data_IF_442609869498
#
_entry.id   IF_442609869498
#
_cell.length_a   1.000
_cell.length_b   1.000
_cell.length_c   1.000
_cell.angle_alpha   90.00
_cell.angle_beta   90.00
_cell.angle_gamma   90.00
#
_symmetry.space_group_name_H-M   'P 1'
#
loop_
_entity.id
_entity.type
_entity.pdbx_description
1 polymer ?
#
# COMPACT_ATOMS: atom_id res chain seq x y z
N UNK A 1 -17.32 1.05 -0.29
CA UNK A 1 -17.14 0.16 0.12
C UNK A 1 -18.53 -1.04 0.25
N UNK A 2 -18.94 -1.72 -0.39
CA UNK A 2 -20.52 -2.56 -0.80
C UNK A 2 -19.77 -3.65 0.64
N UNK A 3 -21.26 -3.86 1.44
CA UNK A 3 -20.96 -5.20 1.79
C UNK A 3 -20.95 -6.40 1.24
N UNK A 4 -20.08 -7.38 1.66
CA UNK A 4 -19.78 -8.75 0.90
C UNK A 4 -21.15 -9.79 0.93
N UNK A 5 -22.31 -9.57 1.48
CA UNK A 5 -23.39 -9.66 1.26
C UNK A 5 -23.96 -8.82 0.03
N UNK A 6 -23.91 -8.42 -0.12
CA UNK A 6 -24.26 -7.41 -1.75
C UNK A 6 -23.33 -8.14 -3.24
N UNK A 7 -22.25 -8.38 -2.97
CA UNK A 7 -21.71 -8.70 -3.71
C UNK A 7 -21.50 -10.01 -4.11
N UNK A 8 -21.97 -11.14 -3.48
CA UNK A 8 -21.96 -12.31 -3.06
C UNK A 8 -23.66 -12.49 -4.13
N UNK A 9 -24.64 -11.55 -3.73
CA UNK A 9 -25.70 -11.39 -4.22
C UNK A 9 -25.64 -10.81 -5.70
N UNK A 10 -24.48 -10.43 -6.17
CA UNK A 10 -24.17 -9.61 -7.60
C UNK A 10 -23.46 -11.48 -8.47
N UNK A 11 -22.69 -11.74 -7.54
CA UNK A 11 -22.13 -12.99 -7.82
C UNK A 11 -23.43 -13.73 -8.27
N UNK A 12 -24.07 -14.23 -7.55
CA UNK A 12 -25.14 -15.08 -7.90
C UNK A 12 -26.03 -14.43 -8.69
N UNK A 13 -26.62 -13.58 -8.90
CA UNK A 13 -27.14 -13.11 -9.83
C UNK A 13 -26.40 -13.34 -11.63
N UNK A 14 -24.82 -12.95 -11.75
CA UNK A 14 -24.49 -13.42 -12.95
C UNK A 14 -24.11 -14.90 -13.42
N UNK A 15 -23.85 -16.08 -12.07
CA UNK A 15 -23.87 -17.48 -12.45
C UNK A 15 -25.55 -18.22 -12.65
N UNK A 16 -26.90 -17.34 -12.43
CA UNK A 16 -27.92 -17.59 -12.54
C UNK A 16 -28.38 -18.38 -11.75
N UNK A 17 -27.69 -18.31 -10.54
CA UNK A 17 -28.03 -19.24 -9.11
C UNK A 17 -28.16 -18.06 -7.98
N UNK A 18 -29.76 -17.42 -8.56
CA UNK A 18 -30.78 -16.65 -7.57
C UNK A 18 -31.20 -17.41 -6.28
N UNK A 19 -31.17 -18.84 -6.83
CA UNK A 19 -31.84 -19.91 -5.49
C UNK A 19 -30.72 -20.66 -4.25
N UNK A 20 -29.62 -20.15 -4.59
CA UNK A 20 -28.67 -20.91 -4.51
C UNK A 20 -28.46 -21.78 -3.98
N UNK A 21 -28.99 -22.81 -5.53
CA UNK A 21 -28.82 -24.39 -5.59
C UNK A 21 -27.45 -24.71 -5.74
N UNK A 22 -26.56 -24.27 -6.55
CA UNK A 22 -25.42 -24.85 -7.14
C UNK A 22 -24.34 -23.96 -6.63
N UNK A 23 -24.27 -23.33 -5.96
CA UNK A 23 -23.20 -22.91 -5.43
C UNK A 23 -23.64 -22.45 -3.56
N UNK A 24 -22.42 -23.11 -2.63
CA UNK A 24 -22.60 -22.46 -1.56
C UNK A 24 -21.89 -21.14 -0.94
N UNK A 25 -22.72 -20.61 -0.17
CA UNK A 25 -22.47 -19.22 0.59
C UNK A 25 -20.60 -19.15 0.74
N UNK A 26 -20.71 -20.94 1.24
CA UNK A 26 -19.06 -20.38 1.50
C UNK A 26 -17.90 -20.88 0.42
N UNK A 27 -18.50 -21.44 -0.35
CA UNK A 27 -17.53 -21.50 -2.06
C UNK A 27 -17.59 -20.04 -2.27
N UNK A 28 -18.12 -19.17 -2.50
CA UNK A 28 -19.13 -18.04 -2.71
C UNK A 28 -18.03 -16.84 -2.31
N UNK A 29 -18.22 -16.94 -1.09
CA UNK A 29 -17.27 -16.27 0.12
C UNK A 29 -15.86 -16.62 0.25
N UNK A 30 -15.02 -18.39 -0.29
CA UNK A 30 -14.13 -18.22 -0.18
C UNK A 30 -13.41 -17.72 -1.77
N UNK A 31 -14.31 -17.42 -2.76
CA UNK A 31 -14.17 -16.54 -3.88
C UNK A 31 -13.71 -15.35 -4.34
N UNK A 32 -14.24 -14.90 -3.43
CA UNK A 32 -14.61 -13.31 -3.19
C UNK A 32 -13.22 -12.92 -2.25
N UNK A 33 -12.56 -14.00 -1.13
CA UNK A 33 -11.51 -13.45 -0.50
C UNK A 33 -10.48 -13.39 -1.25
N UNK A 34 -10.50 -14.86 -1.91
CA UNK A 34 -8.95 -15.14 -3.18
C UNK A 34 -8.95 -13.99 -4.15
N UNK A 35 -10.33 -12.98 -4.38
CA UNK A 35 -10.75 -12.41 -5.55
C UNK A 35 -9.69 -10.77 -4.69
N UNK A 36 -9.86 -11.07 -3.26
CA UNK A 36 -9.48 -9.62 -2.75
C UNK A 36 -7.66 -9.61 -2.64
N UNK A 37 -7.52 -10.42 -2.72
CA UNK A 37 -6.13 -11.11 -2.30
C UNK A 37 -5.68 -11.09 -3.27
N UNK A 38 -5.88 -11.24 -4.76
CA UNK A 38 -5.77 -10.82 -6.12
C UNK A 38 -5.91 -9.26 -6.61
N UNK A 39 -6.61 -8.87 -6.46
CA UNK A 39 -6.68 -7.14 -6.44
C UNK A 39 -5.74 -6.40 -5.74
N UNK A 40 -5.73 -6.61 -3.78
CA UNK A 40 -4.75 -6.13 -3.10
C UNK A 40 -3.81 -6.53 -3.77
N UNK A 41 -3.08 -7.62 -4.04
CA UNK A 41 -1.90 -8.23 -4.60
C UNK A 41 -1.17 -7.17 -5.74
N UNK A 42 -2.24 -7.08 -7.06
CA UNK A 42 -1.91 -6.11 -7.96
C UNK A 42 -1.76 -4.96 -7.95
N UNK A 43 -3.32 -4.22 -6.73
CA UNK A 43 -2.84 -2.87 -6.70
C UNK A 43 -1.22 -2.73 -5.56
N UNK A 44 -1.00 -3.39 -4.58
CA UNK A 44 0.46 -3.47 -4.15
C UNK A 44 1.83 -3.06 -4.86
N UNK A 45 1.12 -4.05 -6.44
CA UNK A 45 2.98 -3.55 -7.15
C UNK A 45 2.76 -2.77 -7.97
N UNK A 46 1.29 -2.00 -8.18
CA UNK A 46 1.39 -1.23 -9.17
C UNK A 46 1.56 0.21 -8.63
N UNK A 47 0.80 0.61 -7.69
CA UNK A 47 0.60 1.54 -6.98
C UNK A 47 0.48 1.40 -5.27
N UNK A 48 1.18 1.09 -4.16
CA UNK A 48 1.75 0.31 -3.33
C UNK A 48 0.86 1.34 -1.67
N UNK A 49 1.33 2.51 -2.60
CA UNK A 49 0.74 3.89 -1.63
C UNK A 49 -0.81 3.54 -1.17
N UNK A 50 -1.50 3.41 -2.22
CA UNK A 50 -3.24 2.81 -1.94
C UNK A 50 -3.50 2.03 -0.94
N UNK A 51 -2.31 1.35 -0.33
CA UNK A 51 -2.70 0.24 0.64
C UNK A 51 -1.17 0.18 1.79
N UNK A 52 -0.95 1.30 1.88
CA UNK A 52 0.06 1.60 2.81
C UNK A 52 -0.82 2.31 4.01
N UNK A 53 -0.42 1.40 5.61
CA UNK A 53 -0.51 1.65 6.99
C UNK A 53 0.22 1.75 7.34
N UNK A 54 0.46 3.05 8.07
CA UNK A 54 1.84 3.70 9.25
C UNK A 54 1.42 3.07 10.19
N UNK A 55 2.53 2.72 10.77
CA UNK A 55 2.96 2.18 11.92
C UNK A 55 4.31 2.88 12.77
N UNK A 56 3.40 3.50 13.54
CA UNK A 56 4.54 4.74 14.60
C UNK A 56 4.55 3.97 15.67
N UNK A 57 5.71 4.19 16.69
CA UNK A 57 6.33 3.56 17.97
C UNK A 57 7.32 4.21 18.14
N UNK A 58 7.97 3.59 19.42
CA UNK A 58 9.03 3.95 20.19
C UNK A 58 9.89 2.36 20.27
N UNK A 59 11.04 2.62 19.80
CA UNK A 59 12.06 1.13 19.70
C UNK A 59 13.17 1.69 21.05
N UNK A 60 13.06 1.44 22.07
CA UNK A 60 13.55 1.47 23.91
C UNK A 60 14.74 1.10 23.63
N UNK A 61 15.81 2.13 23.75
CA UNK A 61 17.26 2.03 24.15
C UNK A 61 17.76 0.33 24.42
N UNK A 62 18.73 -0.42 24.06
CA UNK A 62 19.11 -1.80 24.38
C UNK A 62 18.08 -2.28 23.54
N UNK A 63 17.05 -2.37 23.53
CA UNK A 63 16.40 -3.22 21.85
C UNK A 63 16.46 -3.65 20.52
N UNK A 64 16.35 -4.22 20.84
CA UNK A 64 17.13 -5.10 18.85
C UNK A 64 16.16 -4.88 18.23
N UNK A 65 14.49 -5.41 18.78
CA UNK A 65 13.64 -5.91 17.70
C UNK A 65 12.24 -5.30 18.40
N UNK A 66 11.28 -5.43 17.49
CA UNK A 66 9.87 -4.98 17.65
C UNK A 66 8.85 -5.68 17.45
N UNK A 67 7.61 -6.04 17.65
CA UNK A 67 6.99 -6.54 16.68
C UNK A 67 5.87 -5.37 16.31
N UNK A 68 5.50 -5.90 15.14
CA UNK A 68 4.20 -5.10 14.58
C UNK A 68 2.91 -5.56 14.91
N UNK A 69 1.85 -4.63 14.96
CA UNK A 69 0.35 -5.43 15.41
C UNK A 69 0.22 -6.28 14.42
N UNK A 70 -0.12 -6.05 12.78
CA UNK A 70 -0.70 -6.51 12.18
C UNK A 70 0.80 -7.25 11.01
N UNK A 71 0.56 -8.58 10.87
CA UNK A 71 1.68 -9.54 9.85
C UNK A 71 1.55 -8.26 8.22
N UNK A 72 2.80 -7.83 8.14
CA UNK A 72 2.91 -6.97 7.01
C UNK A 72 3.15 -8.28 5.38
N UNK A 73 2.28 -8.17 4.58
CA UNK A 73 2.85 -8.71 3.64
C UNK A 73 4.00 -7.74 2.51
N UNK A 74 4.48 -6.76 2.84
CA UNK A 74 5.35 -6.30 2.18
C UNK A 74 5.68 -4.75 3.29
N UNK A 75 6.80 -4.34 3.14
CA UNK A 75 7.50 -3.41 3.96
C UNK A 75 7.82 -2.34 2.58
N UNK A 76 6.96 -1.17 2.74
CA UNK A 76 7.29 -0.10 1.74
C UNK A 76 8.27 0.63 2.29
N UNK A 77 8.77 1.23 3.83
CA UNK A 77 9.23 1.57 3.89
C UNK A 77 9.48 1.64 5.99
N UNK A 78 11.05 2.08 6.20
CA UNK A 78 11.18 2.47 7.48
C UNK A 78 12.28 3.35 7.46
N UNK A 79 11.50 4.05 8.83
CA UNK A 79 12.72 4.94 9.47
C UNK A 79 12.85 5.08 10.67
N UNK A 80 14.05 5.24 11.35
CA UNK A 80 14.09 5.55 13.03
C UNK A 80 15.09 6.84 12.96
N UNK A 81 14.82 7.31 13.59
CA UNK A 81 15.30 8.75 14.41
C UNK A 81 14.73 9.83 15.38
N UNK A 82 15.27 10.88 16.14
CA UNK A 82 15.11 11.72 16.29
C UNK A 82 14.47 12.28 15.95
N UNK A 83 13.38 13.40 15.65
CA UNK A 83 12.41 14.32 14.80
C UNK A 83 13.68 15.07 15.29
N UNK A 84 14.53 15.95 15.03
CA UNK A 84 15.18 16.67 15.07
C UNK A 84 14.35 18.01 14.06
N UNK A 85 13.22 18.97 14.60
CA UNK A 85 12.71 19.58 13.60
C UNK A 85 13.87 20.69 13.75
N UNK A 86 14.63 20.77 12.62
CA UNK A 86 15.44 21.62 12.03
C UNK A 86 14.24 22.17 11.12
N UNK A 87 13.52 23.43 11.94
CA UNK A 87 12.94 24.37 10.70
C UNK A 87 14.02 25.17 10.07
N UNK A 88 14.32 24.72 8.60
CA UNK A 88 14.55 24.96 7.58
C UNK A 88 13.77 26.14 6.92
N UNK A 89 14.02 27.15 7.13
CA UNK A 89 13.03 28.49 6.52
C UNK A 89 13.57 28.32 4.98
N UNK A 90 13.59 27.70 4.25
CA UNK A 90 13.99 27.67 2.97
C UNK A 90 13.24 29.30 1.91
N UNK A 91 14.43 30.10 1.59
CA UNK A 91 13.05 31.18 0.65
C UNK A 91 13.21 30.24 -0.37
N UNK A 92 12.12 30.11 -1.27
CA UNK A 92 11.78 29.48 -2.74
C UNK A 92 12.62 30.16 -3.99
N UNK A 93 13.56 29.69 -4.01
CA UNK A 93 14.31 30.22 -5.31
C UNK A 93 13.09 30.74 -6.32
N UNK A 94 13.08 31.60 -6.95
CA UNK A 94 13.10 32.21 -8.36
C UNK A 94 12.23 30.98 -9.75
N UNK A 95 13.12 29.86 -9.33
CA UNK A 95 12.76 28.30 -9.67
C UNK A 95 11.61 27.91 -10.19
N UNK A 96 10.56 28.16 -8.94
CA UNK A 96 9.51 26.96 -8.65
C UNK A 96 8.21 28.17 -9.30
N UNK A 97 8.58 29.30 -9.46
CA UNK A 97 7.38 30.72 -9.42
C UNK A 97 7.74 31.45 -10.98
N UNK A 98 8.81 30.75 -11.54
CA UNK A 98 9.74 31.32 -13.04
C UNK A 98 8.18 31.39 -14.06
N UNK A 99 7.72 30.18 -14.34
CA UNK A 99 6.12 30.73 -15.16
C UNK A 99 5.28 31.84 -14.48
N UNK A 100 4.80 31.29 -13.12
CA UNK A 100 3.88 32.65 -13.01
C UNK A 100 4.30 34.06 -12.38
N UNK A 101 5.36 34.35 -12.72
CA UNK A 101 5.98 35.71 -12.78
C UNK A 101 5.93 36.21 -14.06
N UNK A 102 5.73 35.71 -15.01
CA UNK A 102 5.77 35.93 -16.34
C UNK A 102 4.49 36.18 -16.52
N UNK A 103 3.22 35.74 -15.55
CA UNK A 103 2.04 35.87 -16.13
C UNK A 103 1.36 37.24 -15.23
N UNK A 104 2.22 37.39 -14.00
CA UNK A 104 1.35 38.12 -13.03
C UNK A 104 2.25 39.47 -12.83
N UNK A 105 3.23 39.79 -13.33
CA UNK A 105 3.69 40.99 -13.21
C UNK A 105 5.24 40.82 -13.16
N UNK A 106 5.26 42.33 -14.10
CA UNK A 106 6.96 43.22 -13.24
C UNK A 106 6.71 44.11 -12.33
N UNK A 107 6.44 43.18 -11.23
CA UNK A 107 6.67 43.86 -10.13
C UNK A 107 7.47 42.64 -8.86
N UNK A 108 8.29 42.82 -8.19
CA UNK A 108 9.14 42.38 -7.10
C UNK A 108 8.54 40.52 -7.15
N UNK A 109 10.03 39.90 -6.29
CA UNK A 109 9.57 38.91 -6.44
C UNK A 109 8.87 38.59 -4.92
N UNK A 110 7.41 37.67 -5.14
CA UNK A 110 6.96 37.76 -3.86
C UNK A 110 7.88 36.36 -3.20
N UNK A 111 8.38 36.35 -2.62
CA UNK A 111 8.98 35.54 -1.46
C UNK A 111 8.13 34.93 -0.57
N UNK A 112 7.24 33.57 -1.06
CA UNK A 112 7.04 33.12 0.47
C UNK A 112 7.98 32.00 0.97
N UNK A 113 7.72 32.67 2.33
CA UNK A 113 8.43 31.59 3.42
C UNK A 113 7.78 30.47 3.69
N UNK A 114 8.37 29.11 2.52
CA UNK A 114 8.13 27.90 3.27
C UNK A 114 8.73 27.28 3.65
N UNK A 115 7.99 27.50 5.39
CA UNK A 115 8.62 26.43 6.35
C UNK A 115 8.73 24.86 6.18
N UNK A 116 9.00 24.48 5.23
CA UNK A 116 9.59 23.05 5.36
C UNK A 116 10.36 22.59 6.85
N UNK A 117 9.62 21.97 7.55
CA UNK A 117 9.83 20.85 8.39
C UNK A 117 10.38 19.81 7.72
N UNK A 118 11.59 20.07 7.82
CA UNK A 118 12.61 18.61 7.07
C UNK A 118 12.67 17.71 8.54
N UNK A 119 11.93 16.90 8.60
CA UNK A 119 12.40 15.61 9.52
C UNK A 119 13.34 15.12 9.34
N UNK A 120 14.50 14.38 10.07
CA UNK A 120 16.18 14.27 9.46
C UNK A 120 15.63 12.79 10.23
N UNK A 121 14.18 11.88 9.51
CA UNK A 121 14.11 10.32 9.74
C UNK A 121 15.16 10.03 8.88
N UNK A 122 16.25 9.31 9.08
CA UNK A 122 17.36 8.59 7.87
C UNK A 122 16.23 6.85 7.82
N UNK A 123 15.97 6.82 6.44
CA UNK A 123 15.60 6.23 5.33
C UNK A 123 16.75 5.15 6.43
N UNK A 124 15.91 3.69 6.49
CA UNK A 124 16.94 2.25 6.82
C UNK A 124 16.81 1.73 5.41
N UNK A 125 18.29 0.89 5.59
CA UNK A 125 18.21 -0.16 4.61
C UNK A 125 17.48 -1.47 4.74
N UNK A 126 17.03 -2.16 4.13
CA UNK A 126 16.81 -3.28 3.81
C UNK A 126 17.84 -4.41 4.12
N UNK A 127 17.98 -4.99 4.58
CA UNK A 127 18.89 -6.47 4.94
C UNK A 127 18.81 -7.65 5.37
N UNK A 128 19.26 -8.90 4.58
CA UNK A 128 18.91 -10.10 4.93
C UNK A 128 19.52 -10.32 6.52
N UNK A 129 18.77 -11.19 7.37
CA UNK A 129 19.06 -11.75 8.68
C UNK A 129 20.29 -12.22 9.02
N UNK A 130 20.96 -12.83 7.93
CA UNK A 130 22.22 -13.95 7.90
C UNK A 130 23.00 -12.12 7.58
N UNK A 131 22.79 -11.19 6.80
CA UNK A 131 23.79 -10.19 6.95
C UNK A 131 23.89 -9.42 8.17
N UNK A 132 22.83 -9.46 9.61
CA UNK A 132 22.70 -8.77 10.83
C UNK A 132 23.37 -9.81 11.57
N UNK A 133 23.02 -11.22 11.49
CA UNK A 133 23.47 -11.70 12.56
C UNK A 133 25.28 -12.06 12.71
N UNK A 134 26.10 -11.67 11.45
CA UNK A 134 27.09 -11.92 11.80
C UNK A 134 27.80 -10.16 11.67
N UNK A 135 27.15 -9.42 11.90
CA UNK A 135 27.76 -8.25 12.63
C UNK A 135 28.25 -8.42 14.05
N UNK A 136 28.58 -7.32 15.16
CA UNK A 136 28.67 -7.86 15.78
C UNK A 136 27.29 -7.31 16.70
N UNK A 137 26.95 -8.22 18.04
CA UNK A 137 25.65 -8.46 18.76
C UNK A 137 25.38 -7.54 19.66
N UNK A 138 26.36 -6.93 19.73
CA UNK A 138 26.51 -5.76 20.96
C UNK A 138 26.90 -4.16 20.16
N UNK A 139 26.84 -4.19 19.06
CA UNK A 139 26.84 -2.81 18.20
C UNK A 139 25.68 -2.03 18.25
N UNK A 140 26.30 -0.95 19.33
CA UNK A 140 25.07 -0.01 19.82
C UNK A 140 25.05 1.84 18.81
N UNK A 141 24.03 2.87 18.78
CA UNK A 141 24.22 3.83 17.71
C UNK A 141 23.01 3.82 16.96
N UNK A 142 22.58 4.57 16.57
CA UNK A 142 21.69 5.22 15.64
C UNK A 142 21.17 4.09 14.49
N UNK A 143 19.79 3.46 14.67
CA UNK A 143 19.57 2.27 13.75
C UNK A 143 19.99 2.89 12.03
N UNK A 144 20.30 2.05 11.55
CA UNK A 144 20.63 2.51 10.31
C UNK A 144 20.41 1.05 9.05
N UNK A 145 19.77 -0.03 9.33
CA UNK A 145 19.45 -0.94 8.90
C UNK A 145 18.54 -1.96 9.78
N UNK A 146 17.80 -2.67 8.58
CA UNK A 146 16.80 -3.37 9.43
C UNK A 146 16.30 -4.67 8.91
N UNK A 147 15.90 -5.70 9.36
CA UNK A 147 15.20 -7.12 8.62
C UNK A 147 14.25 -7.90 9.29
N UNK A 148 13.11 -8.03 8.23
CA UNK A 148 11.71 -8.82 8.93
C UNK A 148 12.29 -10.26 9.66
N UNK A 149 11.76 -10.60 10.60
CA UNK A 149 11.91 -11.93 10.89
C UNK A 149 10.63 -12.65 11.53
N UNK A 150 10.80 -13.70 11.10
CA UNK A 150 9.04 -14.20 11.06
C UNK A 150 8.08 -13.45 10.47
N UNK A 151 6.60 -13.89 11.00
CA UNK A 151 5.56 -12.89 10.48
C UNK A 151 5.74 -11.12 10.74
N UNK A 152 5.88 -10.79 11.95
CA UNK A 152 5.67 -9.35 12.18
C UNK A 152 6.85 -8.74 13.29
N UNK A 153 7.97 -9.40 13.65
CA UNK A 153 8.95 -9.17 13.98
C UNK A 153 10.04 -8.24 13.04
N UNK A 154 10.34 -7.20 13.57
CA UNK A 154 11.52 -6.23 12.71
C UNK A 154 12.43 -6.51 13.88
N UNK A 155 13.57 -6.83 13.27
CA UNK A 155 14.97 -6.67 13.86
C UNK A 155 15.94 -4.99 13.38
N UNK A 156 16.49 -4.58 14.22
CA UNK A 156 17.12 -3.20 14.31
C UNK A 156 18.92 -3.56 14.18
N UNK A 157 19.57 -2.83 13.00
CA UNK A 157 20.71 -2.57 13.55
C UNK A 157 21.31 -1.45 13.37
N UNK A 158 22.38 -1.01 13.64
CA UNK A 158 22.94 -1.48 15.58
C UNK A 158 21.32 -1.23 16.35
N UNK A 159 22.22 -1.30 17.53
CA UNK A 159 20.87 -1.45 18.83
C UNK A 159 20.91 0.29 18.97
N UNK A 160 19.61 0.84 18.97
CA UNK A 160 19.54 2.39 19.84
C UNK A 160 19.93 2.12 20.98
N UNK A 161 20.82 3.51 21.08
CA UNK A 161 21.35 3.49 22.54
C UNK A 161 20.56 4.76 23.46
N UNK A 162 19.48 5.50 22.51
CA UNK A 162 18.43 6.27 23.41
C UNK A 162 17.27 5.25 22.68
N UNK A 163 15.94 5.69 23.15
CA UNK A 163 14.74 5.62 23.06
C UNK A 163 14.38 6.73 21.92
N UNK A 164 14.15 5.58 20.56
CA UNK A 164 14.38 6.17 19.49
C UNK A 164 12.76 5.88 18.39
N UNK A 165 12.41 7.14 17.53
CA UNK A 165 11.05 6.85 17.43
C UNK A 165 11.25 5.86 15.63
N UNK A 166 10.51 5.33 15.61
CA UNK A 166 10.37 4.68 14.33
C UNK A 166 9.10 4.89 13.96
N UNK A 167 9.00 4.77 12.14
CA UNK A 167 7.82 5.24 11.51
C UNK A 167 7.49 3.58 10.57
N UNK A 168 7.07 2.95 10.45
CA UNK A 168 7.12 1.60 9.49
C UNK A 168 5.77 2.03 8.13
N UNK A 169 6.30 1.81 7.00
CA UNK A 169 4.95 1.84 6.07
C UNK A 169 5.11 0.71 5.44
N UNK A 170 4.06 -0.10 5.91
CA UNK A 170 3.84 -1.59 5.18
C UNK A 170 2.54 -1.74 4.62
N UNK A 171 2.47 -2.88 3.75
CA UNK A 171 1.40 -3.20 3.21
C UNK A 171 0.95 -4.68 4.39
N UNK A 172 -0.15 -4.16 4.92
CA UNK A 172 -0.95 -5.85 6.04
C UNK A 172 -1.27 -6.74 5.28
N UNK A 173 -1.64 -7.63 5.89
CA UNK A 173 -2.14 -8.67 5.32
C UNK A 173 -3.90 -8.40 5.98
N UNK A 174 -4.50 -9.18 5.38
CA UNK A 174 -6.04 -9.23 5.74
C UNK A 174 -6.29 -10.33 5.76
N UNK A 175 -7.23 -10.48 7.31
CA UNK A 175 -7.53 -12.01 7.17
C UNK A 175 -8.98 -11.99 6.61
N UNK A 176 -9.14 -13.23 6.85
CA UNK A 176 -10.23 -13.84 6.36
C UNK A 176 -11.64 -13.28 6.66
N UNK A 177 -12.17 -12.10 5.74
CA UNK A 177 -13.37 -11.71 5.65
C UNK A 177 -14.83 -12.94 5.75
N UNK A 178 -15.69 -12.44 6.31
CA UNK A 178 -17.25 -12.80 6.76
C UNK A 178 -17.90 -12.28 5.72
N UNK A 179 -19.31 -12.88 5.48
CA UNK A 179 -19.84 -12.59 4.46
C UNK A 179 -20.94 -10.85 5.40
N UNK A 180 -20.54 -10.66 6.66
CA UNK A 180 -21.21 -10.30 7.46
C UNK A 180 -20.39 -8.35 7.02
N UNK A 181 -19.03 -8.38 6.50
CA UNK A 181 -17.56 -7.46 6.63
C UNK A 181 -18.06 -6.72 5.12
N UNK A 182 -17.38 -6.07 4.96
CA UNK A 182 -17.55 -5.06 3.87
C UNK A 182 -16.27 -5.57 3.00
N UNK A 183 -16.17 -5.01 1.65
CA UNK A 183 -15.05 -4.70 0.67
C UNK A 183 -13.47 -3.97 1.49
N UNK A 184 -12.67 -4.10 1.55
CA UNK A 184 -11.48 -3.72 2.16
C UNK A 184 -10.94 -2.51 0.63
N UNK A 185 -11.21 -3.27 -0.33
CA UNK A 185 -11.59 -2.31 -1.63
C UNK A 185 -12.14 -1.10 -1.55
N UNK A 186 -11.48 -0.20 -2.24
CA UNK A 186 -13.04 1.46 -2.80
C UNK A 186 -13.56 0.70 -4.04
N UNK A 187 -14.48 1.46 -3.82
CA UNK A 187 -15.76 0.57 -4.56
C UNK A 187 -14.77 0.65 -6.09
N UNK A 188 -14.64 1.29 -6.95
CA UNK A 188 -14.28 1.17 -8.36
C UNK A 188 -13.33 -0.57 -8.51
N UNK A 189 -12.74 -0.73 -7.05
CA UNK A 189 -12.74 -2.16 -7.64
C UNK A 189 -13.74 -2.99 -7.22
N UNK A 190 -14.79 -3.37 -6.83
CA UNK A 190 -15.77 -4.32 -6.49
C UNK A 190 -15.91 -4.80 -7.72
N UNK A 191 -16.17 -3.83 -8.94
CA UNK A 191 -16.64 -5.04 -10.15
C UNK A 191 -15.76 -5.80 -10.93
N UNK A 192 -14.31 -5.77 -10.30
CA UNK A 192 -13.27 -6.73 -10.28
C UNK A 192 -13.34 -7.79 -9.70
N UNK A 193 -13.50 -7.94 -8.10
CA UNK A 193 -13.61 -8.95 -7.22
C UNK A 193 -15.11 -9.46 -8.02
N UNK A 194 -16.21 -9.27 -8.22
CA UNK A 194 -17.56 -9.56 -8.33
C UNK A 194 -17.16 -10.48 -10.22
N UNK A 195 -16.25 -9.50 -11.07
CA UNK A 195 -15.49 -10.22 -12.32
C UNK A 195 -14.75 -11.79 -12.23
N UNK A 196 -13.94 -11.66 -11.26
CA UNK A 196 -13.00 -12.39 -10.57
C UNK A 196 -13.97 -13.73 -10.03
N UNK A 197 -14.68 -13.45 -8.87
CA UNK A 197 -15.29 -14.41 -8.05
C UNK A 197 -16.14 -15.60 -8.67
N UNK A 198 -17.48 -14.48 -9.80
CA UNK A 198 -17.98 -14.87 -10.68
C UNK A 198 -17.25 -16.03 -11.83
N UNK A 199 -15.70 -15.71 -12.39
CA UNK A 199 -15.58 -16.59 -13.16
C UNK A 199 -14.85 -17.46 -12.74
N UNK A 200 -13.99 -17.59 -11.94
CA UNK A 200 -13.05 -18.45 -10.85
C UNK A 200 -14.45 -19.76 -10.58
N UNK A 201 -15.73 -19.11 -9.96
CA UNK A 201 -16.34 -20.17 -9.73
C UNK A 201 -17.01 -21.08 -10.85
N UNK A 202 -17.42 -20.19 -12.24
CA UNK A 202 -17.78 -20.96 -13.45
C UNK A 202 -16.63 -21.75 -13.89
N UNK A 203 -15.63 -21.32 -14.33
CA UNK A 203 -15.00 -22.15 -14.55
C UNK A 203 -14.29 -23.08 -13.62
N UNK A 204 -14.19 -23.21 -12.39
CA UNK A 204 -13.96 -24.39 -11.42
C UNK A 204 -14.53 -25.44 -11.69
N UNK A 205 -16.14 -25.36 -12.42
CA UNK A 205 -16.31 -26.49 -13.17
C UNK A 205 -16.30 -27.52 -14.36
N UNK A 206 -15.49 -26.44 -14.68
CA UNK A 206 -14.83 -26.75 -16.59
C UNK A 206 -13.56 -27.17 -16.35
N UNK A 207 -12.59 -27.18 -15.57
CA UNK A 207 -11.74 -27.43 -15.50
C UNK A 207 -10.72 -26.52 -16.70
N UNK A 208 -10.89 -25.45 -17.01
CA UNK A 208 -10.53 -25.07 -18.38
C UNK A 208 -9.19 -23.65 -17.67
N UNK A 209 -8.06 -23.79 -17.44
CA UNK A 209 -6.99 -22.96 -16.59
C UNK A 209 -7.02 -22.12 -17.95
N UNK A 210 -7.37 -22.09 -18.95
CA UNK A 210 -6.40 -21.20 -19.58
C UNK A 210 -7.21 -19.81 -19.59
N UNK A 211 -8.89 -20.13 -19.52
CA UNK A 211 -10.01 -19.34 -19.43
C UNK A 211 -10.00 -18.27 -18.24
N UNK A 212 -9.36 -19.23 -17.26
CA UNK A 212 -9.00 -18.30 -15.77
C UNK A 212 -7.80 -17.70 -15.99
N UNK A 213 -6.46 -18.02 -16.54
CA UNK A 213 -5.74 -17.20 -16.62
C UNK A 213 -5.74 -15.98 -17.63
N UNK A 214 -6.24 -15.89 -18.81
CA UNK A 214 -6.99 -15.01 -19.58
C UNK A 214 -7.56 -14.05 -18.85
N UNK A 215 -8.87 -14.39 -18.23
CA UNK A 215 -8.89 -13.20 -16.77
C UNK A 215 -8.66 -12.50 -16.44
N UNK A 216 -7.71 -13.59 -15.35
CA UNK A 216 -7.17 -12.89 -14.48
C UNK A 216 -5.77 -12.06 -15.02
N UNK A 217 -5.37 -12.02 -16.20
CA UNK A 217 -4.44 -11.04 -16.95
C UNK A 217 -5.49 -10.10 -17.67
N UNK A 218 -6.69 -10.00 -18.07
CA UNK A 218 -7.34 -9.15 -18.38
C UNK A 218 -7.82 -8.25 -17.26
N UNK A 219 -7.89 -8.77 -15.81
CA UNK A 219 -8.24 -8.10 -15.01
C UNK A 219 -7.18 -7.22 -14.20
N UNK A 220 -6.17 -7.91 -14.74
CA UNK A 220 -4.57 -7.00 -14.12
C UNK A 220 -4.23 -6.11 -15.08
N UNK A 221 -4.61 -6.52 -16.51
CA UNK A 221 -4.31 -4.96 -17.41
C UNK A 221 -4.96 -3.85 -16.43
N UNK A 222 -6.35 -4.19 -16.65
CA UNK A 222 -7.95 -3.14 -16.61
C UNK A 222 -7.59 -2.37 -14.79
N UNK A 223 -6.89 -3.49 -13.99
CA UNK A 223 -6.15 -2.63 -12.82
C UNK A 223 -5.20 -1.61 -12.68
N UNK A 224 -4.38 -2.13 -14.15
CA UNK A 224 -3.16 -1.32 -14.23
C UNK A 224 -3.58 -0.28 -14.95
N UNK A 225 -4.29 0.09 -15.90
CA UNK A 225 -4.88 1.02 -16.26
C UNK A 225 -5.59 2.09 -15.96
N UNK A 226 -6.20 1.48 -14.72
CA UNK A 226 -6.75 2.57 -13.68
C UNK A 226 -5.91 3.25 -12.60
N UNK A 227 -4.67 2.55 -12.26
CA UNK A 227 -3.42 2.60 -11.45
C UNK A 227 -2.28 3.48 -12.15
N UNK A 228 -2.28 3.58 -13.29
CA UNK A 228 -1.32 4.21 -13.95
C UNK A 228 -1.85 6.20 -14.02
N UNK A 229 -0.69 6.95 -13.84
CA UNK A 229 -1.11 8.17 -14.19
C UNK A 229 -1.22 8.15 -15.58
N UNK A 230 -1.68 9.62 -16.09
CA UNK A 230 -2.06 9.73 -17.84
C UNK A 230 -0.34 10.14 -18.00
N UNK A 231 -0.28 9.43 -19.14
CA UNK A 231 0.89 9.83 -20.01
C UNK A 231 1.37 11.15 -19.90
N UNK A 232 2.34 11.33 -19.34
CA UNK A 232 2.82 12.78 -19.12
C UNK A 232 2.90 13.65 -20.43
N UNK A 233 2.07 14.24 -20.73
CA UNK A 233 1.38 14.78 -22.07
C UNK A 233 0.14 15.09 -22.49
N UNK A 234 -0.68 14.38 -22.01
CA UNK A 234 -1.69 14.57 -21.63
C UNK A 234 -2.23 15.34 -20.56
N UNK A 235 -1.89 16.40 -20.54
CA UNK A 235 -2.81 17.74 -20.01
C UNK A 235 -3.89 18.27 -20.53
N UNK A 236 -5.01 17.47 -20.82
CA UNK A 236 -6.49 18.11 -21.36
C UNK A 236 -6.62 18.89 -20.42
N UNK A 237 -6.47 20.06 -21.26
CA UNK A 237 -6.74 21.62 -20.98
C UNK A 237 -8.53 21.46 -20.93
N UNK A 238 -9.09 21.04 -19.67
CA UNK A 238 -10.35 21.45 -19.47
C UNK A 238 -10.77 23.27 -19.37
N UNK A 239 -10.83 23.06 -20.25
CA UNK A 239 -12.08 24.61 -20.18
C UNK A 239 -13.10 24.89 -19.82
N UNK A 240 -13.06 25.26 -18.75
CA UNK A 240 -14.36 26.04 -18.16
C UNK A 240 -14.97 26.80 -18.42
N UNK A 241 -15.91 26.59 -19.13
CA UNK A 241 -16.51 27.86 -19.92
C UNK A 241 -17.48 28.21 -18.61
#
# INVERSE_FOLDING_TARGET
MLPLQTISKRIRTRLHDSDSITYTDEEILDSINCGIRFVRRAIANIRPSLLVTTHEGILPAGTRSINLDARPTKIVHISAGDKIVKSVTTYSSKKIYHNWEKVWHNHSPIYTKVVTNTYSEKALYRTELANIIIKPSDATGTPTEFCLVGEKAIIFYPIPEVDTKYTALTIDDIEELTMQDKSPLNTEFDDFLIEYATTRLAVGNEFDMTQEQAMMSNIYMQIQQILMPPPAGCITKQYWD
#
